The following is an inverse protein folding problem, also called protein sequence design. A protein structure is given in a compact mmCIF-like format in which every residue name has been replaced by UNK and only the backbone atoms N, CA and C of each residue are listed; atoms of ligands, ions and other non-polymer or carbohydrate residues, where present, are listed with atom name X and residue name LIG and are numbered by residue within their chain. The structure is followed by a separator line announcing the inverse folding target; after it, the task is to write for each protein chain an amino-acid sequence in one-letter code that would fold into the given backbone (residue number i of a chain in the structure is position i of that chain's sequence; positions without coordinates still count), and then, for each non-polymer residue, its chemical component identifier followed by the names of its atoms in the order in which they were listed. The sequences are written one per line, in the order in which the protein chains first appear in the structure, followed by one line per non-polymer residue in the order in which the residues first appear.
data_IF_182746442957
#
_entry.id   IF_182746442957
#
_cell.length_a   1.000
_cell.length_b   1.000
_cell.length_c   1.000
_cell.angle_alpha   90.00
_cell.angle_beta   90.00
_cell.angle_gamma   90.00
#
_symmetry.space_group_name_H-M   'P 1'
#
loop_
_entity.id
_entity.type
_entity.pdbx_description
1 polymer ?
#
# COMPACT_ATOMS: atom_id res chain seq x y z
N UNK A 1 -6.66 10.59 7.39
CA UNK A 1 -6.02 9.27 6.89
C UNK A 1 -4.97 9.51 7.37
N UNK A 2 -3.80 9.44 6.84
CA UNK A 2 -2.42 9.45 7.19
C UNK A 2 -1.66 9.44 8.64
N UNK A 3 -2.46 10.67 9.06
CA UNK A 3 -2.51 10.71 10.68
C UNK A 3 -3.37 9.78 11.45
N UNK A 4 -4.01 9.49 10.90
CA UNK A 4 -5.09 8.37 11.48
C UNK A 4 -4.42 6.87 11.71
N UNK A 5 -3.69 6.41 10.21
CA UNK A 5 -3.05 5.71 10.48
C UNK A 5 -1.37 5.56 11.38
N UNK A 6 -1.04 6.57 11.30
CA UNK A 6 0.41 6.85 12.40
C UNK A 6 -0.52 6.44 13.49
N UNK A 7 -1.67 7.04 14.19
CA UNK A 7 -2.16 7.37 15.41
C UNK A 7 -2.17 5.58 15.96
N UNK A 8 -3.01 5.18 14.63
CA UNK A 8 -3.27 3.59 15.03
C UNK A 8 -1.96 2.73 14.78
N UNK A 9 -0.90 3.00 14.52
CA UNK A 9 0.03 1.70 14.73
C UNK A 9 0.95 2.77 15.89
N UNK A 10 1.10 4.09 16.54
CA UNK A 10 1.41 4.14 17.24
C UNK A 10 0.61 3.31 18.90
N UNK A 11 -0.29 3.26 18.62
CA UNK A 11 -1.26 2.54 19.46
C UNK A 11 -1.61 0.82 19.17
N UNK A 12 -0.79 0.54 18.44
CA UNK A 12 0.11 -0.68 18.86
C UNK A 12 -1.22 -1.79 17.40
N UNK A 13 -1.79 -1.22 17.13
CA UNK A 13 -2.71 -1.40 15.94
C UNK A 13 -1.42 -2.37 14.63
N UNK A 14 -1.56 -3.02 13.78
CA UNK A 14 -0.99 -3.39 13.17
C UNK A 14 -1.19 -2.77 11.77
N UNK A 15 -0.43 -2.50 10.91
CA UNK A 15 -0.35 -1.69 9.58
C UNK A 15 -1.43 -1.88 8.79
N UNK A 16 -1.73 -3.61 8.19
CA UNK A 16 -2.84 -3.75 7.86
C UNK A 16 -4.00 -4.18 8.68
N UNK A 17 -4.40 -3.65 9.75
CA UNK A 17 -5.24 -3.09 10.04
C UNK A 17 -5.81 -1.27 9.88
N UNK A 18 -5.08 -1.09 9.90
CA UNK A 18 -4.74 0.31 9.84
C UNK A 18 -5.26 0.96 8.35
N UNK A 19 -4.60 0.18 7.33
CA UNK A 19 -5.08 0.21 5.98
C UNK A 19 -6.02 0.09 5.69
N UNK A 20 -6.60 -1.47 6.32
CA UNK A 20 -8.04 -1.48 6.08
C UNK A 20 -9.15 -0.45 6.42
N UNK A 21 -8.62 0.35 7.02
CA UNK A 21 -9.93 1.41 7.59
C UNK A 21 -10.04 2.80 6.20
N UNK A 22 -9.74 1.90 5.13
CA UNK A 22 -9.18 3.51 4.16
C UNK A 22 -9.32 2.55 2.58
N UNK A 23 -10.34 1.07 2.28
CA UNK A 23 -10.12 0.66 1.51
C UNK A 23 -10.50 1.27 -0.01
N UNK A 24 -10.54 2.79 -0.20
CA UNK A 24 -10.75 3.17 -1.42
C UNK A 24 -9.02 3.09 -1.69
N UNK A 25 -8.19 3.48 -0.68
CA UNK A 25 -7.10 3.64 -1.53
C UNK A 25 -6.21 2.25 -1.23
N UNK A 26 -6.36 1.38 -0.07
CA UNK A 26 -5.74 0.03 0.09
C UNK A 26 -6.70 -1.26 -0.09
N UNK A 27 -6.20 -1.44 -1.25
CA UNK A 27 -7.23 -2.60 -1.96
C UNK A 27 -7.45 -4.11 -0.80
N UNK A 28 -7.65 -5.13 -0.70
CA UNK A 28 -7.89 -6.16 -0.09
C UNK A 28 -6.06 -6.60 -0.52
N UNK A 29 -5.78 -6.77 -1.80
CA UNK A 29 -4.81 -7.45 -1.94
C UNK A 29 -3.18 -6.88 -1.66
N UNK A 30 -3.45 -5.57 -1.79
CA UNK A 30 -2.35 -4.52 -0.76
C UNK A 30 -2.29 -5.04 0.35
N UNK A 31 -3.01 -5.09 1.35
CA UNK A 31 -3.80 -5.31 3.11
C UNK A 31 -3.08 -6.71 3.53
N UNK A 32 -3.15 -7.77 2.35
CA UNK A 32 -3.14 -8.84 2.53
C UNK A 32 -1.60 -8.63 2.64
N UNK A 33 -0.75 -8.84 1.85
CA UNK A 33 0.63 -8.58 1.54
C UNK A 33 1.20 -7.71 2.59
N UNK A 34 0.30 -6.70 2.61
CA UNK A 34 1.12 -5.93 4.50
C UNK A 34 1.44 -6.54 5.22
N UNK A 35 0.19 -7.57 5.69
CA UNK A 35 0.10 -8.46 6.75
C UNK A 35 0.86 -9.47 6.82
N UNK A 36 1.40 -9.64 5.25
CA UNK A 36 2.25 -11.28 5.37
C UNK A 36 3.85 -10.79 5.40
N UNK A 37 4.00 -9.52 4.68
CA UNK A 37 5.24 -8.93 5.30
C UNK A 37 5.66 -8.17 6.93
N UNK A 38 4.57 -7.93 7.49
CA UNK A 38 4.64 -7.82 8.80
C UNK A 38 5.06 -8.88 9.69
N UNK A 39 3.90 -10.14 9.49
CA UNK A 39 4.37 -11.18 10.29
C UNK A 39 5.81 -11.80 10.06
N UNK A 40 6.08 -11.70 8.40
CA UNK A 40 7.72 -12.47 7.68
C UNK A 40 8.90 -11.52 8.50
N UNK A 41 8.22 -10.23 8.81
CA UNK A 41 9.49 -9.32 9.57
C UNK A 41 10.34 -8.52 8.06
N UNK A 42 9.47 -9.07 6.98
CA UNK A 42 10.47 -8.07 5.62
C UNK A 42 9.20 -7.01 5.41
N UNK A 43 8.67 -6.59 6.20
CA UNK A 43 7.40 -4.93 5.85
C UNK A 43 8.64 -3.68 5.00
N UNK A 44 9.82 -3.95 5.36
CA UNK A 44 10.04 -2.40 4.61
C UNK A 44 10.08 -3.09 3.26
N UNK A 45 10.83 -4.11 2.75
CA UNK A 45 11.41 -4.62 1.65
C UNK A 45 10.26 -5.14 0.27
N UNK A 46 8.83 -5.43 1.30
CA UNK A 46 7.75 -5.53 0.17
C UNK A 46 6.73 -4.37 0.20
N UNK A 47 7.19 -3.17 1.38
CA UNK A 47 6.47 -1.55 1.08
C UNK A 47 7.43 -1.13 -0.10
N UNK A 48 9.00 -1.48 -0.09
CA UNK A 48 9.88 -0.89 -1.34
C UNK A 48 9.33 -1.97 -2.83
N UNK A 49 8.68 -2.85 -2.63
CA UNK A 49 8.45 -3.93 -4.02
C UNK A 49 6.52 -3.32 -4.31
N UNK A 50 6.24 -3.20 -3.30
CA UNK A 50 4.98 -2.30 -3.50
C UNK A 50 5.01 -1.24 -4.34
N UNK A 51 5.67 -0.55 -4.09
CA UNK A 51 6.14 1.06 -4.73
C UNK A 51 6.46 1.35 -5.64
N UNK A 52 7.40 0.26 -6.16
CA UNK A 52 7.75 -0.02 -7.52
C UNK A 52 6.94 -0.65 -8.82
N UNK A 53 6.25 -1.12 -7.83
CA UNK A 53 5.00 -1.81 -8.89
C UNK A 53 3.97 -0.68 -9.11
N UNK A 54 3.57 -0.01 -8.19
CA UNK A 54 2.41 1.19 -8.51
C UNK A 54 2.97 2.18 -9.15
N UNK A 55 4.37 2.34 -9.14
CA UNK A 55 5.23 3.47 -10.14
C UNK A 55 5.11 2.73 -11.53
N UNK A 56 5.61 1.75 -11.71
CA UNK A 56 5.36 1.24 -13.11
C UNK A 56 3.38 1.39 -13.14
N UNK A 57 2.89 0.80 -12.35
CA UNK A 57 1.51 0.78 -13.29
C UNK A 57 1.18 2.07 -14.05
N UNK A 58 1.51 3.38 -12.60
CA UNK A 58 1.10 4.47 -13.59
C UNK A 58 1.61 5.55 -14.35
N UNK A 59 3.09 4.89 -14.46
CA UNK A 59 3.78 5.06 -15.65
C UNK A 59 2.72 4.22 -16.91
N UNK A 60 2.93 3.06 -17.21
CA UNK A 60 1.78 2.76 -18.24
C UNK A 60 0.59 3.38 -18.57
N UNK A 61 -0.49 3.25 -17.63
CA UNK A 61 -1.51 4.48 -17.54
C UNK A 61 -1.07 5.42 -18.13
N UNK A 62 -0.05 6.70 -17.80
CA UNK A 62 0.53 7.64 -18.27
C UNK A 62 0.30 7.41 -19.36
N UNK A 63 1.25 6.52 -20.30
CA UNK A 63 1.92 6.02 -21.54
C UNK A 63 0.55 6.07 -22.24
N UNK A 64 -0.50 5.13 -22.03
CA UNK A 64 -1.69 4.90 -22.82
C UNK A 64 -2.43 6.18 -23.04
N UNK A 65 -2.03 7.20 -21.62
CA UNK A 65 -3.56 8.34 -21.64
C UNK A 65 -2.83 9.13 -22.97
N UNK A 66 -1.40 9.58 -22.62
CA UNK A 66 -0.44 10.05 -24.09
C UNK A 66 -0.78 9.57 -25.56
N UNK A 67 -1.29 8.60 -25.57
CA UNK A 67 -1.20 8.15 -26.91
C UNK A 67 -2.68 7.94 -27.19
N UNK A 68 -3.79 8.31 -26.63
CA UNK A 68 -4.58 8.49 -27.12
C UNK A 68 -5.26 10.08 -26.67
N UNK A 69 -4.74 10.70 -26.48
CA UNK A 69 -4.81 12.31 -27.03
C UNK A 69 -3.16 13.14 -27.23
#
# INVERSE_FOLDING_TARGET
MINDIGADVETGTSLNQAFRKFPLYFDPLFCNLVGAGEQAGILQDLLARLATYKEKTLNIKGKIKSALF
#
